data_IF_862453582053
#
_entry.id   IF_862453582053
#
_cell.length_a   1.000
_cell.length_b   1.000
_cell.length_c   1.000
_cell.angle_alpha   90.00
_cell.angle_beta   90.00
_cell.angle_gamma   90.00
#
_symmetry.space_group_name_H-M   'P 1'
#
loop_
_entity.id
_entity.type
_entity.pdbx_description
1 polymer ?
#
# COMPACT_ATOMS: atom_id res chain seq x y z
N UNK A 1 6.15 11.38 -4.44
CA UNK A 1 5.51 10.37 -4.86
C UNK A 1 6.16 8.62 -4.48
N UNK A 2 5.52 8.15 -3.71
CA UNK A 2 5.92 6.95 -2.92
C UNK A 2 5.50 6.25 -4.43
N UNK A 3 5.75 5.08 -4.64
CA UNK A 3 5.43 3.76 -5.37
C UNK A 3 5.99 2.25 -4.82
N UNK A 4 4.69 1.60 -4.84
CA UNK A 4 4.45 0.07 -4.40
C UNK A 4 4.25 -0.86 -5.33
N UNK A 5 4.49 -2.05 -5.36
CA UNK A 5 4.13 -3.18 -6.04
C UNK A 5 4.07 -4.04 -5.42
N UNK A 6 2.46 -5.10 -5.40
CA UNK A 6 2.71 -5.87 -4.35
C UNK A 6 1.80 -7.20 -5.57
N UNK A 7 2.79 -8.61 -5.76
CA UNK A 7 2.50 -9.68 -6.42
C UNK A 7 1.73 -10.38 -5.93
N UNK A 8 0.62 -11.21 -6.72
CA UNK A 8 -0.12 -12.01 -6.29
C UNK A 8 -1.32 -11.85 -5.31
N UNK A 9 -1.93 -13.02 -5.25
CA UNK A 9 -3.27 -12.26 -3.92
C UNK A 9 -2.43 -12.44 -2.49
N UNK A 10 -1.27 -12.79 -2.02
CA UNK A 10 -1.05 -12.78 -1.10
C UNK A 10 -0.48 -11.23 -0.90
N UNK A 11 -0.60 -10.29 -2.08
CA UNK A 11 0.31 -9.22 -1.68
C UNK A 11 1.36 -9.30 -1.34
N UNK A 12 2.38 -9.76 -1.86
CA UNK A 12 3.81 -10.07 -1.23
C UNK A 12 4.70 -8.63 -2.05
N UNK A 13 5.31 -7.74 -1.17
CA UNK A 13 6.14 -6.75 -1.40
C UNK A 13 7.15 -7.04 -2.24
N UNK A 14 6.88 -6.35 -3.84
CA UNK A 14 8.16 -6.92 -4.75
C UNK A 14 8.84 -5.61 -5.13
N UNK A 15 8.30 -4.60 -5.33
CA UNK A 15 8.86 -2.98 -5.97
C UNK A 15 8.59 -2.35 -5.07
N UNK A 16 9.25 -1.35 -4.22
CA UNK A 16 9.00 -0.37 -3.62
C UNK A 16 10.12 0.99 -3.81
N UNK A 17 9.92 1.82 -3.44
CA UNK A 17 10.64 3.23 -4.48
C UNK A 17 11.12 3.75 -2.92
N UNK A 18 12.07 4.68 -3.15
CA UNK A 18 12.68 5.44 -1.83
C UNK A 18 11.51 6.16 -0.92
N UNK A 19 10.24 6.79 -1.79
CA UNK A 19 9.52 7.44 -0.76
C UNK A 19 8.56 6.58 -0.58
N UNK A 20 8.39 5.67 -1.00
CA UNK A 20 7.40 4.13 -0.13
C UNK A 20 7.72 3.90 1.20
N UNK A 21 9.08 3.88 0.72
CA UNK A 21 10.11 3.13 2.45
C UNK A 21 9.71 4.02 3.51
N UNK A 22 10.01 5.60 2.77
CA UNK A 22 10.01 6.82 3.91
C UNK A 22 8.85 7.16 4.56
N UNK A 23 7.55 6.43 3.78
CA UNK A 23 6.58 6.71 4.20
C UNK A 23 5.91 6.02 4.99
N UNK A 24 6.25 4.62 4.67
CA UNK A 24 5.66 3.56 5.51
C UNK A 24 6.39 3.08 6.45
N UNK A 25 7.44 3.62 6.82
CA UNK A 25 8.13 3.66 8.15
C UNK A 25 8.89 2.53 8.56
N UNK A 26 9.68 2.03 7.62
CA UNK A 26 9.85 0.62 7.71
C UNK A 26 11.13 0.54 6.46
N UNK A 27 12.00 0.04 7.02
CA UNK A 27 13.14 -0.73 5.57
C UNK A 27 13.25 -1.17 4.48
N UNK A 28 13.96 -1.05 3.52
CA UNK A 28 13.06 -2.23 2.13
C UNK A 28 13.79 -3.20 2.50
N UNK A 29 14.77 -3.82 3.54
CA UNK A 29 14.69 -5.53 3.92
C UNK A 29 13.89 -5.81 4.38
N UNK A 30 13.31 -5.11 5.91
CA UNK A 30 12.13 -5.53 6.27
C UNK A 30 10.73 -5.72 5.43
N UNK A 31 10.59 -4.99 4.26
CA UNK A 31 9.75 -5.51 3.48
C UNK A 31 9.25 -5.73 2.49
N UNK A 32 10.66 -5.97 2.06
CA UNK A 32 10.88 -6.97 0.64
C UNK A 32 9.85 -8.06 1.12
N UNK A 33 9.98 -8.72 -0.34
CA UNK A 33 9.45 -10.02 -0.59
C UNK A 33 8.74 -10.89 1.13
N UNK A 34 7.81 -9.73 1.26
CA UNK A 34 6.77 -10.11 2.55
C UNK A 34 5.93 -9.99 1.97
N UNK A 35 4.37 -10.77 2.70
CA UNK A 35 2.85 -9.90 2.67
C UNK A 35 2.76 -8.87 3.13
N UNK A 36 2.01 -8.05 2.12
CA UNK A 36 1.96 -6.39 2.88
C UNK A 36 1.42 -6.41 4.27
N UNK A 37 0.37 -7.38 4.52
CA UNK A 37 -0.19 -7.13 5.74
C UNK A 37 0.48 -7.78 6.73
N UNK A 38 1.38 -8.53 6.72
CA UNK A 38 2.34 -9.38 7.53
C UNK A 38 3.10 -7.99 8.02
N UNK A 39 3.73 -7.53 7.13
CA UNK A 39 4.56 -6.28 7.04
C UNK A 39 4.16 -4.96 7.86
N UNK A 40 2.83 -4.72 7.83
CA UNK A 40 1.84 -3.94 8.15
C UNK A 40 0.80 -3.79 8.39
N UNK A 41 0.68 -4.60 9.68
CA UNK A 41 -0.79 -5.37 10.24
C UNK A 41 -1.46 -4.05 10.97
N UNK A 42 -0.73 -3.05 10.74
CA UNK A 42 -1.77 -1.45 11.55
C UNK A 42 -2.64 -1.29 10.14
N UNK A 43 -2.41 -1.48 8.76
CA UNK A 43 -3.37 -1.15 7.70
C UNK A 43 -4.82 -2.30 7.96
N UNK A 44 -4.44 -3.39 8.31
CA UNK A 44 -5.42 -4.14 8.33
C UNK A 44 -6.49 -3.99 9.16
N UNK A 45 -6.35 -3.38 10.50
CA UNK A 45 -6.77 -2.88 11.94
C UNK A 45 -7.69 -1.58 11.28
N UNK A 46 -7.24 -1.18 10.20
CA UNK A 46 -8.06 0.26 9.25
C UNK A 46 -8.76 0.10 7.99
N UNK A 47 -8.65 -1.65 7.83
CA UNK A 47 -9.87 -1.89 7.22
C UNK A 47 -9.32 -2.45 5.45
N UNK A 48 -8.01 -1.74 5.42
CA UNK A 48 -6.93 -1.72 4.08
C UNK A 48 -7.07 -3.54 3.48
N UNK A 49 -7.29 -4.43 4.21
CA UNK A 49 -7.05 -5.58 3.90
C UNK A 49 -8.10 -5.91 3.15
N UNK A 50 -9.29 -5.35 3.38
CA UNK A 50 -11.04 -5.90 1.92
C UNK A 50 -10.50 -5.07 1.03
N UNK A 51 -9.65 -3.43 1.10
CA UNK A 51 -9.75 -2.86 0.27
C UNK A 51 -8.93 -3.39 -0.99
N UNK A 52 -8.06 -4.09 -0.62
CA UNK A 52 -6.88 -4.57 -1.31
C UNK A 52 -7.48 -5.71 -2.32
N UNK A 53 -8.27 -6.91 -1.32
CA UNK A 53 -8.43 -7.49 -1.93
C UNK A 53 -9.48 -7.25 -2.85
N UNK A 54 -10.25 -6.52 -2.71
CA UNK A 54 -11.45 -5.79 -3.56
C UNK A 54 -10.67 -5.33 -5.04
N UNK A 55 -10.04 -4.10 -5.08
CA UNK A 55 -9.47 -4.09 -6.02
C UNK A 55 -8.91 -5.13 -7.00
N UNK A 56 -8.00 -5.90 -6.27
CA UNK A 56 -7.38 -7.46 -6.38
C UNK A 56 -8.01 -8.22 -7.96
N UNK A 57 -9.27 -8.26 -6.79
CA UNK A 57 -10.57 -9.15 -7.42
C UNK A 57 -11.28 -8.93 -8.77
N UNK A 58 -11.75 -7.67 -8.41
CA UNK A 58 -12.41 -6.80 -9.12
C UNK A 58 -11.77 -6.17 -10.77
N UNK A 59 -10.19 -5.92 -10.58
CA UNK A 59 -10.01 -5.23 -10.86
C UNK A 59 -10.01 -3.49 -11.37
N UNK A 60 -10.73 -3.02 -10.91
CA UNK A 60 -11.11 -1.77 -10.75
C UNK A 60 -10.28 -0.92 -9.77
N UNK A 61 -10.00 0.67 -9.98
CA UNK A 61 -9.13 1.35 -9.67
C UNK A 61 -9.26 1.65 -8.14
N UNK A 62 -8.93 1.60 -6.74
CA UNK A 62 -9.22 2.82 -6.05
C UNK A 62 -8.62 4.46 -5.92
N UNK A 63 -9.45 5.39 -5.51
CA UNK A 63 -8.84 6.63 -5.10
C UNK A 63 -9.18 6.91 -3.98
N UNK A 64 -8.42 7.50 -3.00
CA UNK A 64 -8.66 8.28 -2.22
C UNK A 64 -7.83 9.62 -1.82
N UNK A 65 -8.44 10.21 -1.89
CA UNK A 65 -7.52 12.09 -1.31
C UNK A 65 -8.17 12.14 0.06
N UNK A 66 -6.78 12.48 0.48
CA UNK A 66 -6.76 13.51 2.21
C UNK A 66 -7.06 12.56 3.05
N UNK A 67 -6.49 10.93 2.73
CA UNK A 67 -7.56 9.66 3.46
C UNK A 67 -6.32 10.07 4.61
N UNK A 68 -6.99 10.19 6.15
CA UNK A 68 -6.14 9.85 7.30
C UNK A 68 -5.68 8.47 7.53
N UNK A 69 -4.15 8.36 7.46
CA UNK A 69 -3.93 6.72 7.96
C UNK A 69 -3.25 6.95 9.34
N UNK A 70 -3.48 5.65 9.73
CA UNK A 70 -2.77 5.78 11.19
C UNK A 70 -1.22 5.25 10.88
N UNK A 71 -0.47 5.52 11.21
CA UNK A 71 0.90 4.72 11.13
C UNK A 71 1.88 4.44 12.00
N UNK A 72 2.31 2.95 12.30
CA UNK A 72 3.24 2.72 13.53
C UNK A 72 4.67 3.17 12.80
N UNK A 73 5.32 4.28 13.58
CA UNK A 73 6.54 4.55 14.14
C UNK A 73 7.19 4.55 15.06
N UNK A 74 8.31 4.11 15.31
CA UNK A 74 9.25 4.02 16.42
C UNK A 74 8.62 4.02 17.90
N UNK A 75 7.20 3.01 17.82
CA UNK A 75 6.52 3.15 19.53
C UNK A 75 5.44 3.87 19.27
N UNK A 76 5.10 5.33 18.00
CA UNK A 76 4.04 6.29 18.03
C UNK A 76 3.09 6.03 16.91
N UNK A 77 2.01 6.16 17.59
CA UNK A 77 0.97 6.42 16.12
C UNK A 77 0.87 7.75 15.90
N UNK A 78 1.49 7.96 14.50
CA UNK A 78 1.18 8.71 14.11
C UNK A 78 0.23 8.75 12.60
N UNK A 79 -0.74 10.13 12.99
CA UNK A 79 -1.76 10.25 11.39
C UNK A 79 -1.08 10.73 10.69
N UNK A 80 -1.04 10.41 9.42
CA UNK A 80 -0.87 11.04 7.93
C UNK A 80 -1.97 10.90 7.15
N UNK A 81 -2.07 12.06 6.39
CA UNK A 81 -3.07 11.96 5.32
C UNK A 81 -2.43 11.97 3.75
N UNK A 82 -3.13 10.81 3.72
CA UNK A 82 -2.43 10.49 2.05
C UNK A 82 -3.51 10.36 0.84
N UNK A 83 -3.11 11.43 -0.37
CA UNK A 83 -3.52 11.07 -1.43
C UNK A 83 -3.05 9.84 -2.51
N UNK A 84 -4.02 8.35 -2.71
CA UNK A 84 -3.46 7.21 -2.91
C UNK A 84 -4.33 6.57 -4.04
N UNK A 85 -3.97 5.77 -4.79
CA UNK A 85 -4.19 5.04 -5.73
C UNK A 85 -4.03 3.52 -5.69
N UNK A 86 -5.53 2.68 -5.82
CA UNK A 86 -4.28 1.13 -5.83
C UNK A 86 -5.05 0.83 -7.25
N UNK A 87 -4.10 0.01 -8.30
CA UNK A 87 -4.47 -0.39 -9.46
C UNK A 87 -3.94 -1.91 -9.52
N UNK A 88 -5.03 -2.40 -10.22
CA UNK A 88 -4.80 -3.88 -10.28
C UNK A 88 -4.16 -4.24 -12.06
N UNK A 89 -2.63 -4.87 -11.87
CA UNK A 89 -2.49 -5.16 -13.25
C UNK A 89 -2.62 -6.36 -13.19
N UNK A 90 -2.45 -7.03 -14.59
CA UNK A 90 -2.78 -8.01 -15.08
C UNK A 90 -1.40 -8.96 -15.38
N UNK A 91 -1.68 -10.00 -15.68
CA UNK A 91 -0.32 -10.86 -16.25
C UNK A 91 -0.74 -11.17 -18.08
N UNK A 92 -0.05 -12.03 -18.27
CA UNK A 92 0.00 -12.25 -20.06
C UNK A 92 -1.09 -13.65 -20.20
N UNK A 93 -2.00 -13.89 -19.52
CA UNK A 93 -2.91 -14.74 -19.38
C UNK A 93 -4.44 -13.54 -18.93
N UNK A 94 -4.54 -12.52 -18.37
CA UNK A 94 -5.27 -11.53 -18.36
C UNK A 94 -5.76 -11.94 -16.46
N UNK A 95 -5.16 -13.00 -15.64
CA UNK A 95 -4.99 -12.93 -14.68
C UNK A 95 -4.45 -11.97 -13.77
N UNK A 96 -5.29 -11.61 -12.89
CA UNK A 96 -4.75 -10.43 -11.76
C UNK A 96 -3.44 -10.72 -11.28
N UNK A 97 -1.84 -10.12 -11.77
CA UNK A 97 -0.73 -10.27 -11.16
C UNK A 97 -0.30 -9.65 -9.85
N UNK A 98 -0.99 -9.03 -9.30
CA UNK A 98 -1.17 -8.07 -8.51
C UNK A 98 -1.78 -6.51 -8.00
N UNK A 99 -1.00 -6.04 -7.43
CA UNK A 99 -1.24 -4.37 -7.34
C UNK A 99 -0.64 -3.82 -6.97
N UNK A 100 -0.74 -2.31 -7.96
CA UNK A 100 0.14 -1.25 -7.82
C UNK A 100 -0.46 -0.19 -6.85
N UNK A 101 0.26 0.14 -5.95
CA UNK A 101 -0.14 1.01 -5.26
C UNK A 101 0.72 2.36 -5.67
N UNK A 102 0.07 3.70 -5.60
CA UNK A 102 0.95 5.24 -5.34
C UNK A 102 0.44 6.17 -4.82
N UNK A 103 1.08 6.70 -3.64
CA UNK A 103 0.86 7.44 -2.77
C UNK A 103 1.51 9.02 -2.76
N UNK A 104 0.58 9.87 -2.12
CA UNK A 104 1.44 11.16 -2.03
C UNK A 104 1.15 11.73 -0.40
N UNK A 105 2.10 12.24 0.05
CA UNK A 105 1.67 12.70 1.35
C UNK A 105 1.17 14.21 1.95
N UNK A 106 0.42 14.53 2.10
CA UNK A 106 -0.16 15.77 1.94
C UNK A 106 -0.54 16.34 3.05
N UNK A 107 0.18 15.80 3.98
CA UNK A 107 -0.21 15.92 5.61
C UNK A 107 -0.11 17.39 5.81
N UNK A 108 1.08 17.84 5.57
CA UNK A 108 1.50 19.40 5.84
C UNK A 108 0.48 20.25 5.08
N UNK A 109 -0.46 20.09 4.07
CA UNK A 109 -1.26 20.50 3.32
C UNK A 109 -3.03 20.55 3.94
N UNK A 110 -3.11 20.23 4.89
CA UNK A 110 -4.35 19.66 5.44
C UNK A 110 -4.40 20.45 6.52
#
# INVERSE_FOLDING_TARGET
MAMALCRGEELILDIVNQKAVEILGKSYDAILNRPFFEAFPEFESQGFSELFKDVYRSGLPYFAMEMPIQMLRDSANETRYLNFTLQAFFDNRGNTGGIVGVAVDVTEQV
#
